data_IF_289827259157
#
_entry.id   IF_289827259157
#
_cell.length_a   1.000
_cell.length_b   1.000
_cell.length_c   1.000
_cell.angle_alpha   90.00
_cell.angle_beta   90.00
_cell.angle_gamma   90.00
#
_symmetry.space_group_name_H-M   'P 1'
#
loop_
_entity.id
_entity.type
_entity.pdbx_description
1 polymer ?
#
# COMPACT_ATOMS: atom_id res chain seq x y z
N UNK A 1 -1.42 -4.12 -1.83
CA UNK A 1 -0.01 -3.79 -2.36
C UNK A 1 -0.20 -4.44 -3.61
N UNK A 2 -1.06 -4.10 -4.86
CA UNK A 2 -1.03 -4.59 -6.31
C UNK A 2 0.78 -4.46 -7.12
N UNK A 3 1.57 -3.05 -6.10
CA UNK A 3 2.75 -3.06 -6.73
C UNK A 3 3.98 -3.35 -5.65
N UNK A 4 3.56 -4.23 -5.33
CA UNK A 4 4.89 -5.26 -4.11
C UNK A 4 6.56 -5.10 -5.05
N UNK A 5 6.94 -5.60 -3.88
CA UNK A 5 8.46 -5.93 -3.96
C UNK A 5 9.14 -4.73 -4.98
N UNK A 6 9.55 -5.36 -6.16
CA UNK A 6 10.55 -4.30 -6.86
C UNK A 6 9.35 -3.08 -8.20
N UNK A 7 8.31 -3.23 -7.78
CA UNK A 7 7.58 -2.27 -8.80
C UNK A 7 7.53 -0.76 -7.95
N UNK A 8 7.05 -1.14 -6.76
CA UNK A 8 6.94 -0.04 -6.03
C UNK A 8 7.68 0.09 -4.76
N UNK A 9 8.72 -0.19 -4.72
CA UNK A 9 9.80 -0.40 -3.24
C UNK A 9 9.48 -0.14 -2.39
N UNK A 10 9.09 -0.80 -1.11
CA UNK A 10 8.67 -0.67 -0.02
C UNK A 10 7.69 -1.08 0.07
N UNK A 11 6.33 -1.16 -0.29
CA UNK A 11 5.11 -0.79 -0.07
C UNK A 11 4.81 -2.22 -0.12
N UNK A 12 5.33 -3.50 -0.23
CA UNK A 12 5.86 -4.96 0.23
C UNK A 12 5.69 -4.86 1.76
N UNK A 13 6.64 -4.51 2.27
CA UNK A 13 7.43 -4.43 3.51
C UNK A 13 6.40 -3.06 4.51
N UNK A 14 5.84 -2.51 3.88
CA UNK A 14 4.62 -1.51 4.84
C UNK A 14 3.76 -2.25 4.65
N UNK A 15 3.14 -2.88 4.03
CA UNK A 15 2.10 -3.27 3.83
C UNK A 15 1.59 -4.77 4.90
N UNK A 16 3.03 -5.60 4.36
CA UNK A 16 3.37 -6.71 5.88
C UNK A 16 3.12 -5.53 7.07
N UNK A 17 3.69 -5.19 7.36
CA UNK A 17 4.05 -4.38 8.67
C UNK A 17 2.32 -3.53 9.29
N UNK A 18 1.51 -3.50 8.52
CA UNK A 18 0.44 -3.14 9.04
C UNK A 18 -0.49 -4.13 8.79
N UNK A 19 -0.48 -5.50 8.33
CA UNK A 19 -1.49 -6.40 8.20
C UNK A 19 -0.78 -7.13 9.34
N UNK A 20 0.40 -7.55 9.78
CA UNK A 20 0.82 -8.36 10.87
C UNK A 20 -0.04 -9.97 11.11
N UNK A 21 -0.49 -9.63 11.97
CA UNK A 21 -1.31 -11.56 12.29
C UNK A 21 -3.13 -10.70 12.63
N UNK A 22 -3.75 -9.20 12.33
CA UNK A 22 -4.85 -9.18 12.49
C UNK A 22 -5.51 -8.94 11.10
N UNK A 23 -4.97 -8.57 10.12
CA UNK A 23 -5.80 -8.09 8.64
C UNK A 23 -5.16 -9.21 7.80
N UNK A 24 -5.84 -9.66 6.83
CA UNK A 24 -5.71 -10.29 5.70
C UNK A 24 -4.70 -9.28 4.62
N UNK A 25 -3.96 -10.04 4.00
CA UNK A 25 -2.66 -9.02 3.00
C UNK A 25 -2.47 -9.77 1.75
N UNK A 26 -2.83 -9.14 0.81
CA UNK A 26 -2.23 -9.09 -0.85
C UNK A 26 -1.22 -8.53 -0.64
N UNK A 27 -0.22 -8.94 -1.57
CA UNK A 27 1.09 -8.71 -2.48
C UNK A 27 1.40 -9.20 -3.29
N UNK A 28 1.49 -8.27 -4.88
CA UNK A 28 1.67 -8.46 -5.98
C UNK A 28 3.01 -8.00 -6.09
N UNK A 29 4.36 -8.84 -6.11
CA UNK A 29 5.54 -8.55 -5.50
C UNK A 29 6.47 -8.77 -7.55
N UNK A 30 6.64 -7.49 -8.03
CA UNK A 30 8.15 -7.81 -8.81
C UNK A 30 9.43 -8.19 -8.02
N UNK A 31 9.58 -9.60 -8.53
CA UNK A 31 10.85 -9.96 -7.90
C UNK A 31 12.06 -10.31 -8.98
N UNK A 32 11.85 -9.41 -10.63
CA UNK A 32 13.30 -9.56 -10.85
C UNK A 32 14.19 -8.96 -10.93
N UNK A 33 15.70 -9.01 -11.49
CA UNK A 33 16.72 -8.19 -10.92
C UNK A 33 16.71 -6.60 -11.41
N UNK A 34 16.17 -6.66 -12.47
CA UNK A 34 16.10 -5.40 -12.72
C UNK A 34 14.37 -5.16 -13.65
N UNK A 35 13.92 -3.92 -14.18
CA UNK A 35 12.84 -3.72 -15.06
C UNK A 35 11.60 -4.00 -14.49
N UNK A 36 11.65 -4.36 -12.81
CA UNK A 36 10.04 -4.92 -12.20
C UNK A 36 9.01 -3.49 -12.86
N UNK A 37 9.34 -2.17 -13.38
CA UNK A 37 8.32 -1.12 -13.73
C UNK A 37 7.41 -2.16 -15.26
N UNK A 38 8.17 -2.89 -15.61
CA UNK A 38 7.36 -3.95 -16.40
C UNK A 38 6.04 -4.60 -16.13
N UNK A 39 5.94 -5.08 -15.35
CA UNK A 39 5.09 -5.97 -14.16
C UNK A 39 3.97 -4.99 -13.32
N UNK A 40 4.22 -3.36 -14.07
CA UNK A 40 3.45 -2.82 -12.89
C UNK A 40 2.05 -2.68 -14.16
N UNK A 41 0.79 -2.92 -13.47
CA UNK A 41 -0.86 -2.67 -13.81
C UNK A 41 -1.43 -1.76 -13.12
N UNK A 42 -1.94 -1.00 -13.74
CA UNK A 42 -2.60 0.01 -13.04
C UNK A 42 -4.07 -0.50 -12.61
N UNK A 43 -4.17 0.47 -11.12
CA UNK A 43 -5.20 -0.38 -10.21
C UNK A 43 -6.65 -0.74 -10.88
N UNK A 44 -7.12 0.54 -12.06
CA UNK A 44 -7.92 0.11 -12.80
C UNK A 44 -8.11 -1.08 -13.31
N UNK A 45 -7.29 -1.49 -13.97
CA UNK A 45 -7.37 -2.78 -14.72
C UNK A 45 -6.22 -4.24 -14.12
N UNK A 46 -6.16 -4.13 -12.71
CA UNK A 46 -5.37 -4.88 -12.14
C UNK A 46 -6.57 -6.16 -11.33
N UNK A 47 -6.70 -7.40 -12.12
CA UNK A 47 -7.49 -8.29 -12.15
C UNK A 47 -6.64 -9.70 -12.18
N UNK A 48 -5.85 -9.60 -11.00
CA UNK A 48 -5.43 -10.94 -10.28
C UNK A 48 -6.06 -11.98 -9.40
N UNK A 49 -6.38 -12.80 -9.92
CA UNK A 49 -7.87 -13.87 -9.64
C UNK A 49 -7.60 -13.71 -7.97
N UNK A 50 -6.54 -14.04 -7.48
CA UNK A 50 -6.05 -14.41 -6.24
C UNK A 50 -6.45 -13.49 -5.18
N UNK A 51 -6.29 -12.23 -6.06
CA UNK A 51 -6.71 -10.91 -5.34
C UNK A 51 -8.08 -10.52 -5.81
N UNK A 52 -9.10 -10.73 -6.19
CA UNK A 52 -9.77 -10.61 -6.22
C UNK A 52 -10.90 -11.27 -5.44
N UNK A 53 -10.12 -13.07 -5.13
CA UNK A 53 -11.12 -13.63 -4.65
C UNK A 53 -10.54 -13.02 -3.10
N UNK A 54 -9.75 -12.42 -2.63
CA UNK A 54 -9.29 -11.90 -0.98
C UNK A 54 -9.94 -11.07 -0.62
N UNK A 55 -10.47 -10.35 -1.88
CA UNK A 55 -11.31 -8.86 -1.42
C UNK A 55 -13.02 -9.08 -1.42
N UNK A 56 -13.54 -10.81 -1.51
CA UNK A 56 -14.83 -11.52 -1.46
C UNK A 56 -14.96 -11.34 -0.48
N UNK A 57 -14.12 -11.36 0.89
CA UNK A 57 -14.19 -11.46 2.21
C UNK A 57 -14.18 -10.20 2.87
N UNK A 58 -13.46 -9.19 2.30
CA UNK A 58 -13.34 -8.10 3.07
C UNK A 58 -13.82 -7.01 2.83
N UNK A 59 -14.21 -6.25 4.12
CA UNK A 59 -15.19 -5.06 4.56
C UNK A 59 -14.90 -3.69 3.99
N UNK A 60 -13.34 -3.78 4.05
CA UNK A 60 -12.82 -2.53 3.75
C UNK A 60 -11.16 -2.85 3.62
N UNK A 61 -10.84 -1.80 2.03
CA UNK A 61 -9.44 -2.37 1.55
C UNK A 61 -8.70 -1.17 1.43
N UNK A 62 -7.48 -1.00 2.32
CA UNK A 62 -5.98 -0.09 1.84
C UNK A 62 -5.57 -0.85 1.28
N UNK A 63 -5.32 0.05 -0.19
CA UNK A 63 -4.00 -0.19 -1.07
C UNK A 63 -2.96 1.11 -1.05
N UNK A 64 -1.91 -0.04 -0.52
CA UNK A 64 -0.56 0.54 -0.46
C UNK A 64 0.19 0.85 -1.68
N UNK A 65 0.22 2.01 -2.40
CA UNK A 65 1.20 2.29 -3.34
C UNK A 65 2.64 3.50 -3.20
N UNK A 66 3.31 3.64 -4.32
CA UNK A 66 4.48 4.42 -4.12
C UNK A 66 4.59 5.14 -5.07
N UNK A 67 4.29 6.48 -5.24
CA UNK A 67 4.79 7.64 -6.35
C UNK A 67 6.07 8.30 -6.32
N UNK A 68 6.33 8.39 -7.20
CA UNK A 68 7.53 8.84 -7.74
C UNK A 68 8.76 9.88 -6.98
N UNK A 69 7.65 10.73 -6.57
CA UNK A 69 7.69 12.13 -5.97
C UNK A 69 8.56 12.35 -4.58
N UNK A 70 9.27 13.20 -4.28
CA UNK A 70 10.12 13.06 -3.35
C UNK A 70 9.21 13.79 -2.31
N UNK A 71 9.17 13.69 -0.92
CA UNK A 71 8.29 13.98 0.16
C UNK A 71 8.73 13.59 1.87
N UNK A 72 7.75 14.83 2.34
CA UNK A 72 8.13 14.00 4.01
C UNK A 72 7.09 13.18 4.54
N UNK A 73 6.52 13.56 5.52
CA UNK A 73 5.09 12.90 5.96
C UNK A 73 4.47 13.68 6.10
N UNK A 74 3.80 14.73 4.61
CA UNK A 74 2.91 15.59 4.91
C UNK A 74 1.98 15.13 3.92
N UNK A 75 0.96 14.56 4.44
CA UNK A 75 -0.69 13.73 3.51
C UNK A 75 -1.38 15.03 3.32
N UNK A 76 -1.75 14.92 1.50
CA UNK A 76 -2.50 15.62 0.96
C UNK A 76 -3.96 14.43 0.51
N UNK A 77 -4.97 15.13 -0.15
CA UNK A 77 -6.25 14.56 -0.54
C UNK A 77 -5.38 14.29 -1.93
N UNK A 78 -5.79 12.57 -2.66
CA UNK A 78 -4.65 12.41 -3.99
C UNK A 78 -6.17 13.02 -5.05
N UNK A 79 -4.95 13.64 -5.88
CA UNK A 79 -5.95 14.05 -7.46
C UNK A 79 -5.99 13.48 -8.29
N UNK A 80 -6.89 13.71 -9.41
CA UNK A 80 -6.30 13.17 -11.04
C UNK A 80 -6.39 11.56 -10.86
N UNK A 81 -4.99 11.13 -11.55
CA UNK A 81 -5.12 9.19 -11.52
C UNK A 81 -4.86 8.71 -10.41
N UNK A 82 -4.31 9.93 -9.10
CA UNK A 82 -3.64 9.36 -7.92
C UNK A 82 -5.22 9.02 -6.93
N UNK A 83 -6.09 9.82 -7.31
CA UNK A 83 -7.08 9.95 -6.24
C UNK A 83 -7.63 9.12 -5.86
N UNK A 84 -7.79 8.10 -6.65
CA UNK A 84 -8.32 6.28 -6.42
C UNK A 84 -9.62 6.69 -6.70
N UNK A 85 -10.28 6.89 -6.59
CA UNK A 85 -12.20 7.13 -6.39
C UNK A 85 -12.47 6.85 -7.72
N UNK A 86 -11.85 6.07 -8.41
CA UNK A 86 -12.75 5.59 -9.88
C UNK A 86 -13.10 4.07 -9.49
N UNK A 87 -14.38 3.67 -9.60
CA UNK A 87 -14.87 2.79 -9.18
C UNK A 87 -14.63 0.85 -9.60
N UNK A 88 -13.97 1.45 -10.58
CA UNK A 88 -12.80 0.15 -10.85
C UNK A 88 -11.66 -0.10 -10.64
N UNK A 89 -11.18 1.14 -9.55
CA UNK A 89 -9.89 0.72 -8.54
C UNK A 89 -10.10 -0.18 -7.43
N UNK A 90 -8.70 -0.49 -7.86
CA UNK A 90 -8.69 -2.60 -6.70
C UNK A 90 -9.20 -1.85 -5.25
N UNK A 91 -8.98 -0.86 -4.46
CA UNK A 91 -9.58 -0.57 -3.11
C UNK A 91 -11.11 -0.30 -2.98
N UNK A 92 -11.49 -0.09 -4.63
CA UNK A 92 -13.25 0.21 -4.65
C UNK A 92 -14.17 -1.01 -5.14
N UNK A 93 -13.59 -1.91 -5.18
CA UNK A 93 -14.16 -3.10 -6.20
C UNK A 93 -15.21 -4.03 -4.91
N UNK A 94 -15.28 -3.22 -3.45
CA UNK A 94 -16.11 -3.74 -2.60
C UNK A 94 -17.61 -2.29 -2.68
N UNK A 95 -18.56 -2.67 -1.53
CA UNK A 95 -19.71 -2.05 -1.54
C UNK A 95 -19.16 -1.55 -0.12
N UNK A 96 -18.44 -1.61 0.77
CA UNK A 96 -17.74 -0.36 1.71
C UNK A 96 -16.90 0.43 1.36
N UNK A 97 -16.49 0.58 -0.09
CA UNK A 97 -15.13 1.45 -0.33
C UNK A 97 -13.88 1.00 0.02
N UNK A 98 -12.78 1.44 -0.45
CA UNK A 98 -11.55 1.70 0.21
C UNK A 98 -10.67 2.97 0.25
N UNK A 99 -9.38 2.45 0.61
CA UNK A 99 -8.31 4.01 0.82
C UNK A 99 -7.42 3.81 0.00
N UNK A 100 -7.02 4.28 -0.91
CA UNK A 100 -5.32 4.20 -1.11
C UNK A 100 -4.50 4.94 -0.87
N UNK A 101 -3.02 5.10 -0.45
CA UNK A 101 -2.33 5.44 0.02
C UNK A 101 -0.76 5.47 -0.71
N UNK A 102 -1.15 7.13 -1.19
CA UNK A 102 0.40 6.84 -2.78
C UNK A 102 1.74 7.32 -1.60
N UNK A 103 2.06 6.56 -0.86
CA UNK A 103 3.13 6.75 -0.76
C UNK A 103 4.91 7.77 -1.45
N UNK A 104 4.93 9.00 -1.45
CA UNK A 104 6.54 9.49 -1.54
C UNK A 104 7.44 8.90 -1.47
N UNK A 105 8.53 8.62 -2.47
CA UNK A 105 9.89 8.07 -2.45
C UNK A 105 10.64 8.61 -1.62
N UNK A 106 10.81 10.11 -1.05
CA UNK A 106 11.54 10.77 -0.32
C UNK A 106 10.91 9.77 0.98
N UNK A 107 9.52 9.35 1.79
CA UNK A 107 9.33 9.25 2.67
C UNK A 107 9.67 7.40 2.71
N UNK A 108 9.77 6.84 1.44
CA UNK A 108 10.26 5.34 1.64
C UNK A 108 11.38 5.29 1.84
N UNK A 109 12.48 6.30 1.33
CA UNK A 109 13.53 6.73 1.38
C UNK A 109 14.43 7.01 3.31
N UNK A 110 13.31 7.34 3.73
CA UNK A 110 13.50 7.74 5.10
C UNK A 110 13.38 6.60 6.26
N UNK A 111 12.41 5.86 5.41
CA UNK A 111 11.71 3.91 6.13
C UNK A 111 12.74 3.45 6.78
N UNK A 112 13.52 3.25 4.80
CA UNK A 112 14.54 1.69 5.26
C UNK A 112 16.11 2.56 4.91
N UNK A 113 16.91 1.41 5.50
CA UNK A 113 18.24 1.50 5.31
C UNK A 113 18.84 2.15 3.94
N UNK A 114 17.86 1.37 2.81
CA UNK A 114 17.92 2.06 1.30
C UNK A 114 16.62 1.31 0.38
N UNK A 115 16.11 1.27 -0.68
CA UNK A 115 15.15 1.10 -1.71
C UNK A 115 15.95 0.03 -1.99
N UNK A 116 17.05 -0.63 -1.83
CA UNK A 116 17.60 -1.90 -2.91
C UNK A 116 16.70 -2.92 -2.37
N UNK A 117 16.36 -4.18 -2.64
CA UNK A 117 16.39 -5.63 -1.99
C UNK A 117 16.51 -6.09 -0.38
N UNK A 118 18.00 -5.58 -0.49
CA UNK A 118 18.64 -5.93 0.85
C UNK A 118 18.63 -4.36 1.91
N UNK A 119 18.34 -3.29 1.47
CA UNK A 119 18.51 -2.28 2.21
C UNK A 119 17.12 -2.17 3.00
N UNK A 120 16.15 -2.26 1.98
CA UNK A 120 14.43 -2.79 2.89
C UNK A 120 14.40 -3.50 3.95
N UNK A 121 15.59 -4.51 4.32
CA UNK A 121 15.61 -5.54 4.88
C UNK A 121 15.53 -5.04 6.43
N UNK A 122 16.24 -3.51 6.41
CA UNK A 122 16.46 -2.91 7.66
C UNK A 122 15.75 -1.72 7.71
N UNK A 123 14.27 -1.55 8.59
CA UNK A 123 13.70 -0.63 8.55
C UNK A 123 14.58 0.45 10.02
N UNK A 124 13.85 1.85 9.62
CA UNK A 124 14.20 2.73 10.99
C UNK A 124 13.06 3.15 11.44
N UNK A 125 13.58 4.26 12.63
CA UNK A 125 12.32 4.56 13.44
C UNK A 125 11.42 4.87 12.93
N UNK A 126 11.75 5.70 11.54
CA UNK A 126 10.84 6.57 10.79
C UNK A 126 9.61 5.53 10.16
N UNK A 127 9.31 4.47 10.06
CA UNK A 127 9.01 3.08 9.91
C UNK A 127 8.37 3.16 10.20
N UNK A 128 8.49 2.61 11.65
CA UNK A 128 7.83 2.38 13.13
C UNK A 128 6.70 3.11 13.26
N UNK A 129 7.22 4.38 13.15
CA UNK A 129 6.23 5.82 13.54
C UNK A 129 4.89 5.48 12.73
N UNK A 130 5.09 5.43 10.92
CA UNK A 130 4.53 5.47 10.48
C UNK A 130 3.49 4.49 10.33
N UNK A 131 4.28 3.00 10.36
CA UNK A 131 3.03 1.58 10.69
C UNK A 131 2.01 1.92 12.22
N UNK A 132 2.88 2.52 12.96
CA UNK A 132 2.01 2.78 13.85
C UNK A 132 1.00 3.78 13.65
N UNK A 133 1.06 4.95 13.67
CA UNK A 133 0.35 5.98 12.96
C UNK A 133 -1.28 5.38 12.26
N UNK A 134 -0.36 4.70 11.39
CA UNK A 134 -1.95 3.88 10.27
C UNK A 134 -2.18 3.06 10.86
N UNK A 135 -1.63 2.07 11.91
CA UNK A 135 -2.48 1.18 12.65
C UNK A 135 -3.58 1.86 13.25
N UNK A 136 -3.37 2.84 14.33
CA UNK A 136 -4.17 3.94 15.23
C UNK A 136 -5.08 4.26 14.67
N UNK A 137 -5.24 4.68 12.93
CA UNK A 137 -5.92 5.42 12.10
C UNK A 137 -6.86 4.21 12.07
N UNK A 138 -6.45 2.92 11.71
CA UNK A 138 -7.35 1.47 11.16
C UNK A 138 -8.48 1.34 12.67
N UNK A 139 -7.35 1.50 13.81
CA UNK A 139 -8.37 0.85 15.22
C UNK A 139 -9.29 2.00 15.33
N UNK A 140 -8.96 3.22 15.46
CA UNK A 140 -10.17 4.22 15.23
C UNK A 140 -11.46 4.25 14.55
N UNK A 141 -11.14 3.76 13.41
CA UNK A 141 -12.29 3.72 12.11
C UNK A 141 -13.16 2.39 12.73
N UNK A 142 -12.64 0.98 13.08
CA UNK A 142 -13.20 0.02 13.01
C UNK A 142 -13.90 0.15 14.77
N UNK A 143 -13.20 0.89 15.72
CA UNK A 143 -13.81 1.08 16.91
C UNK A 143 -15.35 2.11 16.63
N UNK A 144 -15.18 3.17 15.55
CA UNK A 144 -16.51 3.81 15.15
C UNK A 144 -17.41 3.39 14.67
N UNK A 145 -17.19 2.19 13.22
CA UNK A 145 -17.82 1.51 12.90
C UNK A 145 -18.85 0.31 13.72
N UNK A 146 -18.05 -0.16 15.26
CA UNK A 146 -18.75 -1.11 15.75
C UNK A 146 -19.63 -0.33 17.01
N UNK A 147 -20.19 0.97 16.50
CA UNK A 147 -21.03 1.58 18.05
C UNK A 147 -22.07 1.95 17.00
#
# INVERSE_FOLDING_TARGET
APHGGGIERGTSEIAKALAEDVFSIYCFEGIKRTGNKSLHITSTRFDDPMCLELLETAATVLAIHGCAVEGGFEAFEGDGDHAGVHPRNICNLRGGGGVQLEITRGLRQRMFKGLSRAGRRVTTPVFDVFVGVLREGIDLREGIEGI
#
